data_IF_917608574896
#
_entry.id   IF_917608574896
#
_cell.length_a   1.000
_cell.length_b   1.000
_cell.length_c   1.000
_cell.angle_alpha   90.00
_cell.angle_beta   90.00
_cell.angle_gamma   90.00
#
_symmetry.space_group_name_H-M   'P 1'
#
loop_
_entity.id
_entity.type
_entity.pdbx_description
1 polymer ?
#
# COMPACT_ATOMS: atom_id res chain seq x y z
N UNK A 1 7.77 2.54 -25.38
CA UNK A 1 6.61 1.74 -24.89
C UNK A 1 5.26 2.28 -24.59
N UNK A 2 4.41 1.72 -25.62
CA UNK A 2 3.01 2.23 -25.44
C UNK A 2 2.30 2.09 -24.40
N UNK A 3 1.81 2.95 -23.37
CA UNK A 3 0.96 2.78 -22.11
C UNK A 3 0.41 1.04 -22.61
N UNK A 4 -0.09 0.33 -21.57
CA UNK A 4 -0.85 -0.64 -22.00
C UNK A 4 -2.13 0.11 -21.11
N UNK A 5 -3.07 0.19 -22.03
CA UNK A 5 -4.64 1.15 -21.52
C UNK A 5 -5.72 -0.27 -21.29
N UNK A 6 -6.01 -0.04 -20.24
CA UNK A 6 -7.21 -0.48 -19.43
C UNK A 6 -8.34 0.13 -18.83
N UNK A 7 -9.44 -0.42 -19.73
CA UNK A 7 -10.75 0.39 -19.58
C UNK A 7 -10.90 -0.19 -18.17
N UNK A 8 -11.73 0.78 -17.11
CA UNK A 8 -12.39 0.31 -16.37
C UNK A 8 -13.47 -0.55 -16.48
N UNK A 9 -13.99 -1.35 -17.28
CA UNK A 9 -14.58 -2.66 -17.71
C UNK A 9 -13.37 -3.70 -17.11
N UNK A 10 -12.44 -3.69 -17.22
CA UNK A 10 -11.31 -4.28 -16.25
C UNK A 10 -10.68 -4.74 -15.53
N UNK A 11 -11.32 -3.66 -14.47
CA UNK A 11 -10.98 -3.00 -12.92
C UNK A 11 -11.92 -4.94 -11.71
N UNK A 12 -13.10 -5.40 -12.47
CA UNK A 12 -13.64 -6.17 -11.97
C UNK A 12 -12.17 -7.83 -12.54
N UNK A 13 -11.76 -8.16 -11.50
CA UNK A 13 -11.30 -9.60 -11.96
C UNK A 13 -12.14 -10.57 -11.02
N UNK A 14 -12.66 -10.93 -11.13
CA UNK A 14 -13.73 -12.25 -10.39
C UNK A 14 -13.10 -12.88 -9.41
N UNK A 15 -12.04 -12.69 -9.15
CA UNK A 15 -11.45 -13.36 -7.83
C UNK A 15 -10.87 -11.97 -7.30
N UNK A 16 -10.89 -10.82 -7.15
CA UNK A 16 -10.76 -9.83 -5.38
C UNK A 16 -11.55 -8.89 -6.29
N UNK A 17 -12.88 -8.55 -5.21
CA UNK A 17 -13.89 -7.46 -5.98
C UNK A 17 -12.76 -6.32 -5.35
N UNK A 18 -12.71 -4.94 -6.29
CA UNK A 18 -13.44 -4.07 -5.89
C UNK A 18 -12.17 -3.49 -4.70
N UNK A 19 -10.91 -3.00 -4.73
CA UNK A 19 -10.01 -1.88 -4.53
C UNK A 19 -9.36 -2.12 -2.89
N UNK A 20 -10.77 -2.49 -1.64
CA UNK A 20 -10.37 -2.44 0.19
C UNK A 20 -11.12 -3.32 0.29
N UNK A 21 -10.69 -4.74 -0.01
CA UNK A 21 -11.22 -5.82 0.93
C UNK A 21 -10.59 -5.50 2.35
N UNK A 22 -11.82 -4.92 3.10
CA UNK A 22 -11.14 -5.05 4.79
C UNK A 22 -10.32 -6.29 4.97
N UNK A 23 -10.54 -7.15 4.61
CA UNK A 23 -9.82 -8.54 5.43
C UNK A 23 -8.26 -8.35 4.95
N UNK A 24 -8.36 -7.61 3.69
CA UNK A 24 -6.68 -7.48 2.92
C UNK A 24 -5.74 -6.57 3.54
N UNK A 25 -6.92 -5.26 3.95
CA UNK A 25 -5.82 -4.31 4.30
C UNK A 25 -5.28 -4.51 6.01
N UNK A 26 -6.25 -5.20 6.37
CA UNK A 26 -5.84 -5.64 8.04
C UNK A 26 -5.06 -6.60 7.88
N UNK A 27 -4.63 -7.93 7.07
CA UNK A 27 -3.82 -8.70 6.95
C UNK A 27 -2.47 -7.94 6.59
N UNK A 28 -2.58 -6.57 5.63
CA UNK A 28 -1.74 -5.87 5.31
C UNK A 28 -0.97 -5.28 6.49
N UNK A 29 -2.01 -4.34 7.22
CA UNK A 29 -1.94 -3.50 8.37
C UNK A 29 -0.90 -4.11 9.83
N UNK A 30 -1.14 -5.78 9.85
CA UNK A 30 -1.22 -6.56 10.73
C UNK A 30 0.09 -6.92 10.26
N UNK A 31 0.83 -7.19 9.30
CA UNK A 31 2.24 -7.14 8.23
C UNK A 31 3.24 -6.33 8.85
N UNK A 32 2.24 -5.00 8.34
CA UNK A 32 3.34 -3.88 8.46
C UNK A 32 3.68 -3.37 10.35
N UNK A 33 2.59 -3.76 11.39
CA UNK A 33 2.85 -3.66 12.49
C UNK A 33 4.24 -4.56 12.82
N UNK A 34 3.85 -5.60 12.24
CA UNK A 34 4.99 -6.72 13.23
C UNK A 34 6.60 -6.22 12.38
N UNK A 35 6.77 -6.09 11.18
CA UNK A 35 7.83 -4.65 11.05
C UNK A 35 7.75 -4.01 11.83
N UNK A 36 6.74 -3.00 12.67
CA UNK A 36 7.45 -1.65 13.24
C UNK A 36 7.81 -2.52 14.58
N UNK A 37 7.48 -3.31 14.81
CA UNK A 37 7.95 -4.01 16.44
C UNK A 37 8.91 -4.81 16.48
N UNK A 38 9.66 -4.82 15.02
CA UNK A 38 11.20 -5.55 15.36
C UNK A 38 11.95 -5.20 16.09
N UNK A 39 12.88 -6.09 16.78
CA UNK A 39 13.69 -5.51 17.61
C UNK A 39 14.72 -4.34 17.48
N UNK A 40 14.98 -3.71 18.72
CA UNK A 40 15.69 -2.40 18.37
C UNK A 40 17.06 -3.14 18.65
N UNK A 41 18.04 -1.99 18.86
CA UNK A 41 19.46 -2.18 19.17
C UNK A 41 19.96 -3.39 19.51
N UNK A 42 21.35 -3.64 19.18
CA UNK A 42 21.95 -4.58 20.27
C UNK A 42 22.42 -4.38 21.75
N UNK A 43 22.12 -3.72 21.99
CA UNK A 43 22.22 -2.72 23.76
C UNK A 43 20.71 -3.31 24.20
N UNK A 44 19.71 -2.89 23.72
CA UNK A 44 18.30 -3.34 24.13
C UNK A 44 17.92 -4.88 23.85
N UNK A 45 18.64 -5.75 22.85
CA UNK A 45 18.38 -6.77 22.72
C UNK A 45 19.08 -7.78 23.74
N UNK A 46 20.17 -7.47 23.86
CA UNK A 46 21.27 -7.47 25.23
C UNK A 46 20.84 -7.37 26.21
N UNK A 47 20.12 -6.18 26.40
CA UNK A 47 19.11 -6.42 28.17
C UNK A 47 18.08 -7.11 27.72
N UNK A 48 17.83 -7.33 27.23
CA UNK A 48 16.86 -8.05 26.78
C UNK A 48 17.15 -9.82 27.27
N UNK A 49 18.11 -10.18 26.69
CA UNK A 49 18.40 -11.40 26.71
C UNK A 49 18.90 -11.93 28.14
N UNK A 50 19.51 -10.59 28.97
CA UNK A 50 20.34 -10.87 30.23
C UNK A 50 19.47 -11.10 31.08
N UNK A 51 18.54 -9.86 30.84
CA UNK A 51 17.14 -9.65 32.22
C UNK A 51 16.30 -10.93 32.38
N UNK A 52 16.21 -11.66 31.18
CA UNK A 52 15.56 -13.02 31.50
C UNK A 52 16.09 -13.77 32.31
N UNK A 53 17.70 -13.91 32.51
CA UNK A 53 18.16 -14.70 33.34
C UNK A 53 18.89 -14.51 34.72
N UNK A 54 18.09 -12.75 35.42
CA UNK A 54 18.89 -12.32 36.26
C UNK A 54 20.43 -11.83 36.13
N UNK A 55 20.51 -11.75 35.02
CA UNK A 55 22.29 -11.61 34.22
C UNK A 55 23.52 -12.84 34.51
N UNK A 56 23.06 -13.57 34.52
CA UNK A 56 23.39 -15.25 34.29
C UNK A 56 24.27 -15.18 32.85
N UNK A 57 23.41 -14.32 31.70
CA UNK A 57 23.97 -14.80 29.91
C UNK A 57 25.24 -13.81 30.26
N UNK A 58 25.32 -12.58 31.13
CA UNK A 58 26.31 -11.22 30.39
C UNK A 58 27.80 -11.63 30.05
N UNK A 59 28.50 -12.59 30.70
CA UNK A 59 30.18 -13.33 30.11
C UNK A 59 29.85 -14.31 29.02
N UNK A 60 28.63 -14.48 29.02
CA UNK A 60 28.71 -15.49 27.87
C UNK A 60 28.45 -14.34 26.72
N UNK A 61 27.54 -13.45 26.53
CA UNK A 61 27.19 -12.74 25.38
C UNK A 61 28.61 -11.67 25.52
N UNK A 62 29.23 -11.65 26.41
CA UNK A 62 30.45 -11.02 26.10
C UNK A 62 31.89 -11.34 25.96
N UNK A 63 31.82 -12.58 26.10
CA UNK A 63 32.64 -13.78 25.23
C UNK A 63 31.67 -13.84 23.61
N UNK A 64 31.10 -14.37 23.47
CA UNK A 64 30.89 -14.35 22.03
C UNK A 64 30.78 -13.38 21.16
N UNK A 65 30.46 -11.94 21.53
CA UNK A 65 30.59 -11.05 20.80
C UNK A 65 32.09 -10.77 20.39
N UNK A 66 32.95 -10.76 21.46
CA UNK A 66 34.57 -10.63 21.52
C UNK A 66 34.89 -11.46 20.38
N UNK A 67 34.78 -13.00 20.89
CA UNK A 67 35.54 -14.15 20.76
C UNK A 67 35.12 -14.75 19.54
N UNK A 68 33.92 -14.96 19.16
CA UNK A 68 33.64 -16.04 18.36
C UNK A 68 33.08 -15.58 16.87
N UNK A 69 33.94 -15.11 15.92
CA UNK A 69 33.53 -14.55 14.54
C UNK A 69 32.14 -14.62 14.20
N UNK A 70 31.66 -15.97 14.02
CA UNK A 70 30.33 -16.36 13.33
C UNK A 70 29.17 -15.90 14.00
N UNK A 71 29.05 -15.54 15.55
CA UNK A 71 28.29 -15.36 16.33
C UNK A 71 27.96 -13.50 15.83
N UNK A 72 29.32 -12.95 15.70
CA UNK A 72 29.70 -11.89 15.81
C UNK A 72 28.63 -11.23 14.36
N UNK A 73 28.75 -12.29 13.15
CA UNK A 73 28.48 -12.22 11.68
C UNK A 73 27.02 -12.03 12.01
N UNK A 74 26.50 -13.19 12.45
CA UNK A 74 24.88 -13.83 12.60
C UNK A 74 23.80 -12.57 13.52
N UNK A 75 25.05 -11.44 14.52
CA UNK A 75 24.12 -10.57 15.24
C UNK A 75 24.52 -9.38 14.26
N UNK A 76 25.43 -8.90 13.61
CA UNK A 76 25.20 -7.95 12.63
C UNK A 76 24.35 -8.19 11.53
N UNK A 77 25.17 -9.01 10.92
CA UNK A 77 23.63 -9.04 9.54
C UNK A 77 22.58 -9.12 10.51
N UNK A 78 21.84 -10.19 11.32
CA UNK A 78 20.67 -10.28 11.42
C UNK A 78 19.96 -8.67 12.26
N UNK A 79 21.00 -8.38 13.25
CA UNK A 79 20.62 -6.57 13.95
C UNK A 79 20.37 -5.90 12.40
N UNK A 80 21.14 -5.66 11.51
CA UNK A 80 21.27 -4.60 10.09
C UNK A 80 19.95 -5.13 9.82
N UNK A 81 19.69 -5.79 8.90
CA UNK A 81 18.64 -6.14 8.10
C UNK A 81 17.21 -6.09 9.38
N UNK A 82 16.87 -6.40 10.48
CA UNK A 82 16.00 -6.10 11.12
C UNK A 82 16.16 -4.42 11.73
N UNK A 83 17.01 -3.87 11.21
CA UNK A 83 17.01 -2.29 11.91
C UNK A 83 16.16 -1.85 10.69
N UNK A 84 16.95 -1.92 9.06
CA UNK A 84 16.53 -1.46 7.75
C UNK A 84 14.97 -1.77 7.50
N UNK A 85 14.59 -2.76 7.93
CA UNK A 85 12.77 -3.24 7.81
C UNK A 85 12.47 -1.86 8.59
N UNK A 86 12.85 -2.02 10.16
CA UNK A 86 12.35 -1.17 11.02
C UNK A 86 11.90 0.25 10.24
N UNK A 87 13.11 0.80 10.41
CA UNK A 87 13.16 2.86 9.55
C UNK A 87 12.03 2.55 8.37
N UNK A 88 12.40 1.17 7.39
CA UNK A 88 12.01 1.50 6.16
C UNK A 88 10.37 1.21 6.32
N UNK A 89 10.03 0.74 7.54
CA UNK A 89 8.13 0.54 7.42
C UNK A 89 7.90 1.81 8.39
N UNK A 90 8.61 2.59 8.95
CA UNK A 90 8.58 4.10 9.90
C UNK A 90 7.48 4.78 9.20
N UNK A 91 7.52 4.66 7.91
CA UNK A 91 6.45 5.66 7.44
C UNK A 91 5.06 5.05 6.87
N UNK A 92 4.83 3.97 7.72
CA UNK A 92 3.80 3.20 7.77
C UNK A 92 3.09 3.96 9.70
N UNK A 93 3.68 4.37 10.14
CA UNK A 93 3.64 4.70 11.53
C UNK A 93 3.28 3.58 12.62
N UNK A 94 2.75 3.86 13.58
CA UNK A 94 2.94 2.27 14.38
C UNK A 94 1.92 1.67 13.86
N UNK A 95 1.51 1.47 12.54
CA UNK A 95 0.42 0.61 12.24
C UNK A 95 -1.03 0.96 12.14
N UNK A 96 -1.12 2.32 12.20
CA UNK A 96 -2.46 3.37 12.36
C UNK A 96 -2.89 3.06 11.05
N UNK A 97 -4.47 3.11 10.52
CA UNK A 97 -5.32 3.38 9.57
C UNK A 97 -5.09 4.47 8.35
N UNK A 98 -4.19 5.38 9.31
CA UNK A 98 -4.20 7.08 9.18
C UNK A 98 -4.42 7.24 7.60
N UNK A 99 -3.35 6.66 7.06
CA UNK A 99 -3.18 6.58 5.62
C UNK A 99 -3.83 5.75 4.64
N UNK A 100 -4.38 4.71 4.75
CA UNK A 100 -5.36 3.60 4.37
C UNK A 100 -7.12 4.55 4.47
N UNK A 101 -7.06 5.01 5.06
CA UNK A 101 -8.61 5.93 5.48
C UNK A 101 -7.99 7.10 5.07
N UNK A 102 -7.04 7.67 4.39
CA UNK A 102 -6.74 8.90 3.62
C UNK A 102 -7.42 8.69 2.33
N UNK A 103 -6.42 7.64 1.78
CA UNK A 103 -6.40 7.14 0.42
C UNK A 103 -8.15 6.77 0.24
N UNK A 104 -9.13 6.16 1.28
CA UNK A 104 -10.42 6.12 0.82
C UNK A 104 -10.68 7.05 1.15
N UNK A 105 -10.85 8.13 2.39
CA UNK A 105 -11.59 9.70 2.22
C UNK A 105 -11.10 10.52 0.65
N UNK A 106 -9.86 10.01 -0.03
CA UNK A 106 -9.70 10.63 -1.13
C UNK A 106 -10.83 10.12 -2.45
N UNK A 107 -10.85 8.78 -2.59
CA UNK A 107 -11.67 7.97 -3.10
C UNK A 107 -12.76 8.52 -2.93
N UNK A 108 -13.33 8.66 -1.71
CA UNK A 108 -15.12 9.09 -2.00
C UNK A 108 -15.12 10.85 -2.07
N UNK A 109 -13.96 11.68 -1.72
CA UNK A 109 -14.07 12.80 -2.00
C UNK A 109 -14.46 13.05 -3.50
N UNK A 110 -13.49 12.18 -4.14
CA UNK A 110 -13.10 12.63 -5.70
C UNK A 110 -14.74 12.01 -6.43
N UNK A 111 -15.38 10.86 -5.78
CA UNK A 111 -16.62 10.48 -6.38
C UNK A 111 -17.41 11.56 -5.91
N UNK A 112 -17.66 11.86 -4.62
CA UNK A 112 -18.88 13.07 -4.42
C UNK A 112 -18.64 14.24 -5.13
N UNK A 113 -17.56 14.83 -5.78
CA UNK A 113 -17.24 15.87 -7.15
C UNK A 113 -17.90 15.50 -7.91
N UNK A 114 -18.15 14.39 -8.28
CA UNK A 114 -19.34 13.72 -9.48
C UNK A 114 -20.90 14.02 -9.20
N UNK A 115 -21.07 13.01 -8.18
CA UNK A 115 -22.10 12.17 -7.60
C UNK A 115 -22.72 14.03 -6.95
N UNK A 116 -22.35 14.42 -6.55
CA UNK A 116 -22.80 15.60 -5.78
C UNK A 116 -22.69 17.16 -6.14
N UNK A 117 -21.45 17.59 -6.21
CA UNK A 117 -21.26 18.76 -6.48
C UNK A 117 -21.55 18.79 -7.68
N UNK A 118 -21.23 18.09 -8.97
CA UNK A 118 -21.64 18.37 -10.68
C UNK A 118 -22.72 17.52 -10.79
N UNK A 119 -23.50 16.77 -10.51
CA UNK A 119 -24.57 15.93 -10.82
C UNK A 119 -25.26 16.82 -10.93
N UNK A 120 -26.47 17.84 -11.00
CA UNK A 120 -27.16 18.35 -11.66
C UNK A 120 -26.67 18.87 -12.81
N UNK A 121 -25.17 19.72 -13.33
CA UNK A 121 -24.84 19.90 -14.62
C UNK A 121 -24.58 18.51 -15.53
N UNK A 122 -24.32 17.53 -14.60
CA UNK A 122 -23.81 16.36 -15.70
C UNK A 122 -25.53 15.84 -16.08
N UNK A 123 -26.20 15.40 -15.53
CA UNK A 123 -27.81 15.55 -15.59
C UNK A 123 -27.98 16.25 -17.19
N UNK A 124 -27.98 17.55 -16.58
CA UNK A 124 -28.24 18.83 -17.70
C UNK A 124 -27.28 18.38 -18.94
N UNK A 125 -26.08 18.01 -18.95
CA UNK A 125 -25.06 17.88 -20.47
C UNK A 125 -25.66 16.19 -20.65
N UNK A 126 -26.37 15.13 -20.01
CA UNK A 126 -26.84 14.17 -20.43
C UNK A 126 -28.09 14.56 -20.91
N UNK A 127 -28.88 15.51 -20.88
CA UNK A 127 -30.34 15.45 -21.23
C UNK A 127 -30.02 16.39 -22.87
N UNK A 128 -29.05 17.46 -22.73
CA UNK A 128 -28.71 18.21 -23.84
C UNK A 128 -27.78 17.45 -24.80
N UNK A 129 -27.11 16.26 -24.41
CA UNK A 129 -26.80 15.15 -25.57
C UNK A 129 -27.43 13.83 -25.91
N UNK A 130 -28.26 13.51 -25.53
CA UNK A 130 -28.77 13.02 -25.63
C UNK A 130 -30.08 13.11 -26.99
N UNK A 131 -30.67 14.55 -26.63
CA UNK A 131 -31.11 15.49 -27.81
C UNK A 131 -30.63 15.70 -29.12
N UNK A 132 -29.10 15.22 -29.38
CA UNK A 132 -28.37 15.29 -30.31
C UNK A 132 -27.69 16.67 -29.98
N UNK A 133 -27.86 17.54 -28.93
CA UNK A 133 -26.83 19.19 -29.88
C UNK A 133 -26.85 19.59 -27.91
N UNK A 134 -25.68 19.90 -27.92
CA UNK A 134 -25.10 20.19 -26.69
C UNK A 134 -25.05 21.86 -27.16
N UNK A 135 -25.22 22.71 -26.18
CA UNK A 135 -25.82 24.27 -26.04
C UNK A 135 -24.43 24.98 -25.93
N UNK A 136 -23.73 25.94 -26.52
CA UNK A 136 -22.08 26.23 -26.20
C UNK A 136 -21.98 26.86 -24.70
N UNK A 137 -22.90 26.92 -23.66
CA UNK A 137 -23.28 27.00 -22.81
C UNK A 137 -22.62 25.90 -21.94
N UNK A 138 -23.34 24.81 -21.89
CA UNK A 138 -23.31 23.65 -21.64
C UNK A 138 -22.30 22.68 -21.93
N UNK A 139 -21.29 23.02 -23.48
CA UNK A 139 -20.46 22.59 -23.73
C UNK A 139 -19.18 23.09 -22.59
N UNK A 140 -19.37 25.04 -22.51
CA UNK A 140 -18.43 25.09 -21.45
C UNK A 140 -18.73 24.95 -20.22
N UNK A 141 -19.89 24.19 -19.66
CA UNK A 141 -19.65 23.99 -18.11
C UNK A 141 -19.29 22.67 -18.36
N UNK A 142 -19.05 21.88 -19.48
CA UNK A 142 -18.88 20.33 -19.12
C UNK A 142 -17.26 20.69 -19.16
N UNK A 143 -16.38 21.39 -20.03
CA UNK A 143 -15.28 21.53 -20.03
C UNK A 143 -14.42 22.14 -18.70
N UNK A 144 -14.98 23.22 -18.22
CA UNK A 144 -15.07 23.15 -17.08
C UNK A 144 -15.03 22.50 -15.96
N UNK A 145 -15.85 21.52 -15.69
CA UNK A 145 -16.26 20.09 -15.13
C UNK A 145 -14.84 19.23 -14.90
N UNK A 146 -14.74 19.03 -16.24
CA UNK A 146 -13.72 18.10 -16.72
C UNK A 146 -12.08 18.59 -16.23
N UNK A 147 -11.78 19.77 -16.12
CA UNK A 147 -10.79 20.40 -15.50
C UNK A 147 -10.59 20.25 -14.09
N UNK A 148 -12.03 20.42 -13.75
CA UNK A 148 -12.08 20.86 -11.91
C UNK A 148 -11.83 18.95 -11.22
N UNK A 149 -12.15 17.99 -11.93
CA UNK A 149 -12.03 17.02 -11.56
C UNK A 149 -10.98 16.21 -11.89
N UNK A 150 -9.88 16.96 -13.29
CA UNK A 150 -8.92 16.49 -13.65
C UNK A 150 -7.87 17.08 -12.30
N UNK A 151 -7.88 18.15 -11.94
CA UNK A 151 -7.02 19.22 -11.16
C UNK A 151 -7.34 17.88 -9.62
N UNK A 152 -8.44 17.52 -9.11
CA UNK A 152 -8.40 17.10 -8.04
C UNK A 152 -8.25 15.94 -8.10
N UNK A 153 -8.34 14.76 -8.99
CA UNK A 153 -7.93 13.34 -9.45
C UNK A 153 -6.16 13.59 -9.55
N UNK A 154 -5.76 14.35 -10.02
CA UNK A 154 -4.12 14.64 -10.51
C UNK A 154 -3.61 14.46 -9.02
N UNK A 155 -4.35 16.22 -7.75
CA UNK A 155 -4.06 15.81 -6.60
C UNK A 155 -3.58 14.55 -5.53
N UNK A 156 -4.92 13.44 -5.66
CA UNK A 156 -5.17 12.70 -5.55
C UNK A 156 -3.93 11.68 -5.86
N UNK A 157 -3.76 11.70 -6.76
CA UNK A 157 -3.14 10.47 -7.71
C UNK A 157 -1.51 10.69 -6.99
N UNK A 158 -0.87 12.07 -6.68
CA UNK A 158 0.27 12.18 -6.37
C UNK A 158 0.32 12.52 -5.23
N UNK A 159 -0.38 12.07 -3.90
CA UNK A 159 -0.39 11.39 -2.70
C UNK A 159 -0.55 10.19 -2.71
N UNK A 160 -1.37 9.24 -3.65
CA UNK A 160 -0.90 8.03 -4.01
C UNK A 160 0.48 7.50 -4.46
N UNK A 161 1.10 8.33 -5.53
CA UNK A 161 2.23 7.75 -6.01
C UNK A 161 3.07 8.33 -4.80
N UNK A 162 2.98 9.13 -3.54
CA UNK A 162 4.13 8.72 -2.56
C UNK A 162 4.09 7.41 -1.67
N UNK A 163 2.60 7.38 -1.33
CA UNK A 163 2.67 5.91 -0.66
C UNK A 163 3.12 4.42 -1.67
N UNK A 164 2.67 4.52 -3.18
CA UNK A 164 3.60 3.51 -3.88
C UNK A 164 4.73 3.59 -3.93
N UNK A 165 5.58 5.04 -3.53
CA UNK A 165 6.90 4.56 -4.05
C UNK A 165 7.20 4.42 -2.73
N UNK A 166 7.20 4.71 -1.24
CA UNK A 166 7.16 4.34 0.28
C UNK A 166 7.22 2.61 0.57
N UNK A 167 6.09 2.18 -0.20
CA UNK A 167 5.83 1.02 -0.23
C UNK A 167 6.71 -0.31 -1.19
N UNK A 168 7.16 0.80 -2.13
CA UNK A 168 7.66 -0.09 -3.31
C UNK A 168 9.60 -0.28 -3.02
N UNK A 169 9.59 1.12 -2.03
CA UNK A 169 11.39 1.01 -1.28
C UNK A 169 11.28 0.16 -0.55
N UNK A 170 10.24 0.05 0.77
CA UNK A 170 10.30 -1.03 1.55
C UNK A 170 10.40 -2.92 0.81
N UNK A 171 9.85 -3.16 0.41
CA UNK A 171 9.41 -3.99 -0.58
C UNK A 171 10.95 -4.47 -0.95
N UNK A 172 11.65 -3.53 -1.58
CA UNK A 172 12.92 -3.47 -1.81
C UNK A 172 14.04 -3.68 -1.01
N UNK A 173 13.79 -3.42 0.23
CA UNK A 173 14.65 -3.76 1.79
C UNK A 173 14.15 -4.94 2.08
N UNK A 174 12.75 -5.23 2.11
CA UNK A 174 12.49 -6.89 2.41
C UNK A 174 12.89 -7.97 1.18
N UNK A 175 13.21 -7.76 0.18
CA UNK A 175 14.07 -8.56 -0.10
C UNK A 175 15.20 -9.04 -0.04
N UNK A 176 16.09 -7.94 1.10
CA UNK A 176 17.21 -9.04 1.22
C UNK A 176 16.99 -9.68 2.86
N UNK A 177 16.35 -10.27 3.42
CA UNK A 177 15.74 -10.99 3.71
C UNK A 177 15.60 -12.16 3.75
N UNK A 178 15.55 -12.91 3.02
CA UNK A 178 15.98 -14.43 2.58
C UNK A 178 17.27 -14.70 2.72
N UNK A 179 18.46 -13.79 1.99
CA UNK A 179 19.40 -13.66 2.01
C UNK A 179 19.82 -13.70 3.24
N UNK A 180 19.46 -12.66 4.02
CA UNK A 180 20.28 -12.69 5.71
C UNK A 180 19.96 -14.25 6.95
N UNK A 181 18.36 -14.09 6.16
CA UNK A 181 18.26 -15.29 7.17
C UNK A 181 18.60 -16.56 6.98
N UNK A 182 18.75 -17.07 5.71
CA UNK A 182 19.62 -18.36 5.17
C UNK A 182 21.33 -17.95 5.90
N UNK A 183 21.92 -16.93 5.89
CA UNK A 183 23.03 -16.81 6.30
C UNK A 183 23.51 -17.00 7.85
N UNK A 184 21.88 -16.52 8.33
CA UNK A 184 22.34 -16.27 9.72
C UNK A 184 21.93 -18.47 10.32
N UNK A 185 21.50 -18.75 9.10
CA UNK A 185 21.15 -19.96 10.13
C UNK A 185 22.21 -20.92 9.61
N UNK A 186 22.84 -20.53 8.44
CA UNK A 186 24.08 -21.35 7.75
C UNK A 186 24.98 -21.34 9.22
N UNK A 187 25.03 -19.81 9.82
CA UNK A 187 26.04 -19.75 10.89
C UNK A 187 26.41 -20.26 12.51
N UNK A 188 24.87 -20.93 12.97
CA UNK A 188 24.71 -21.91 13.78
C UNK A 188 25.55 -22.57 14.12
N UNK A 189 25.44 -23.60 13.14
CA UNK A 189 26.42 -24.63 13.54
C UNK A 189 27.96 -24.45 13.49
N UNK A 190 28.48 -23.24 12.75
CA UNK A 190 29.69 -22.58 13.35
C UNK A 190 30.08 -21.97 14.34
N UNK A 191 29.23 -21.59 15.03
CA UNK A 191 29.46 -21.07 16.42
C UNK A 191 30.14 -21.87 17.49
N UNK A 192 31.14 -21.67 18.05
CA UNK A 192 31.82 -22.29 18.87
C UNK A 192 31.47 -22.60 20.75
N UNK A 193 29.97 -22.84 21.06
CA UNK A 193 29.33 -23.14 21.98
C UNK A 193 29.86 -23.94 22.78
N UNK A 194 30.31 -23.69 24.26
CA UNK A 194 31.14 -23.88 25.27
C UNK A 194 30.34 -24.61 25.70
N UNK A 195 29.13 -24.27 26.31
CA UNK A 195 28.09 -24.50 27.47
C UNK A 195 26.53 -24.33 27.38
N UNK A 196 25.95 -24.30 28.44
CA UNK A 196 24.45 -24.18 28.22
C UNK A 196 23.92 -22.67 28.12
N UNK A 197 24.62 -22.21 28.75
CA UNK A 197 24.56 -20.81 28.88
C UNK A 197 24.60 -20.20 27.41
N UNK A 198 26.01 -20.06 27.09
CA UNK A 198 26.16 -19.56 25.41
C UNK A 198 24.85 -20.10 24.16
N UNK A 199 24.62 -21.22 24.55
CA UNK A 199 23.84 -22.07 24.07
C UNK A 199 22.60 -21.50 24.21
N UNK A 200 22.20 -20.87 25.40
CA UNK A 200 20.46 -19.91 25.98
C UNK A 200 20.78 -18.58 24.99
N UNK A 201 22.39 -17.79 25.15
CA UNK A 201 22.19 -16.73 24.41
C UNK A 201 22.33 -16.89 22.96
N UNK A 202 23.06 -17.65 22.13
CA UNK A 202 22.95 -18.05 21.10
C UNK A 202 21.39 -18.44 20.25
N UNK A 203 20.58 -19.40 20.64
CA UNK A 203 19.57 -19.80 20.68
C UNK A 203 18.80 -18.15 21.09
N UNK A 204 18.60 -17.67 21.68
CA UNK A 204 17.61 -15.94 22.04
C UNK A 204 18.11 -15.10 21.52
N UNK A 205 19.46 -15.05 20.80
CA UNK A 205 19.30 -13.73 19.85
C UNK A 205 19.11 -14.55 18.58
N UNK A 206 19.04 -16.06 17.99
CA UNK A 206 18.73 -16.19 16.78
C UNK A 206 16.93 -16.07 16.76
N UNK A 207 16.54 -16.57 18.03
CA UNK A 207 14.95 -16.60 18.03
C UNK A 207 14.42 -15.09 17.97
N UNK A 208 15.12 -13.74 18.61
CA UNK A 208 14.87 -12.23 18.69
C UNK A 208 15.20 -11.67 17.43
N UNK A 209 16.30 -11.83 16.88
CA UNK A 209 16.57 -11.23 15.05
C UNK A 209 16.29 -12.12 14.32
N UNK A 210 16.91 -13.50 14.15
CA UNK A 210 16.69 -13.92 12.99
C UNK A 210 15.60 -14.55 12.37
N UNK A 211 14.73 -15.48 13.27
CA UNK A 211 13.73 -16.15 13.33
C UNK A 211 12.81 -14.38 12.83
N UNK A 212 12.88 -13.70 13.34
CA UNK A 212 12.17 -12.38 12.80
C UNK A 212 11.59 -12.36 11.60
N UNK A 213 12.89 -12.53 10.73
CA UNK A 213 13.18 -12.17 9.68
C UNK A 213 12.39 -13.14 8.49
N UNK A 214 12.68 -14.59 8.83
CA UNK A 214 11.37 -15.62 8.68
C UNK A 214 9.84 -15.10 8.49
N UNK A 215 9.27 -14.57 9.42
CA UNK A 215 8.00 -13.79 9.52
C UNK A 215 7.94 -12.53 8.63
N UNK A 216 8.84 -12.14 8.33
CA UNK A 216 8.40 -10.86 7.68
C UNK A 216 8.87 -11.34 6.02
N UNK A 217 9.27 -12.80 5.40
CA UNK A 217 9.78 -12.76 4.31
C UNK A 217 8.14 -13.11 2.90
N UNK A 218 7.21 -13.15 3.50
CA UNK A 218 6.05 -13.06 2.94
C UNK A 218 5.63 -12.06 2.49
N UNK A 219 6.66 -11.22 2.14
CA UNK A 219 6.20 -9.51 1.89
C UNK A 219 5.54 -9.73 0.47
N UNK A 220 5.97 -10.46 -0.72
CA UNK A 220 5.39 -10.37 -1.58
C UNK A 220 3.40 -10.67 -1.80
N UNK A 221 3.30 -11.34 -0.60
CA UNK A 221 2.13 -12.19 -0.45
C UNK A 221 0.96 -10.78 0.02
N UNK A 222 1.65 -9.64 0.76
CA UNK A 222 0.99 -8.71 1.47
C UNK A 222 1.22 -7.07 0.74
N UNK A 223 2.58 -7.07 -0.08
CA UNK A 223 2.74 -5.56 -0.28
C UNK A 223 2.34 -5.80 -1.58
N UNK A 224 2.62 -6.28 -2.79
CA UNK A 224 2.87 -6.42 -4.16
C UNK A 224 1.02 -6.47 -4.52
N UNK A 225 0.08 -6.81 -3.87
CA UNK A 225 -1.79 -6.85 -4.26
C UNK A 225 -1.59 -5.27 -3.98
N UNK A 226 -1.28 -4.63 -2.50
CA UNK A 226 -1.53 -3.70 -2.31
C UNK A 226 -0.93 -2.73 -2.99
N UNK A 227 0.31 -2.71 -3.91
CA UNK A 227 0.89 -1.40 -4.52
C UNK A 227 -0.12 -1.31 -5.82
N UNK A 228 0.02 -2.64 -6.28
CA UNK A 228 -1.01 -2.80 -7.69
C UNK A 228 -2.24 -2.25 -7.74
N UNK A 229 -3.12 -2.09 -6.74
CA UNK A 229 -4.50 -1.81 -6.34
C UNK A 229 -4.35 -0.21 -6.47
N UNK A 230 -3.68 0.41 -5.38
CA UNK A 230 -2.99 1.52 -5.21
C UNK A 230 -3.40 2.17 -6.98
N UNK A 231 -2.09 1.73 -8.07
CA UNK A 231 -1.96 2.08 -9.25
C UNK A 231 -3.06 2.00 -9.87
N UNK A 232 -3.64 0.86 -9.76
CA UNK A 232 -5.25 0.46 -10.63
C UNK A 232 -6.05 1.42 -10.92
N UNK A 233 -6.28 2.06 -9.18
CA UNK A 233 -7.29 3.04 -8.95
C UNK A 233 -7.35 4.03 -9.98
N UNK A 234 -6.14 4.77 -9.49
CA UNK A 234 -5.28 6.48 -9.80
C UNK A 234 -5.20 6.50 -11.40
N UNK A 235 -4.72 5.13 -11.87
CA UNK A 235 -4.61 5.33 -13.36
C UNK A 235 -6.35 5.55 -13.98
N UNK A 236 -6.94 4.63 -14.14
CA UNK A 236 -7.90 4.16 -14.31
C UNK A 236 -8.95 5.81 -14.22
N UNK A 237 -9.09 6.44 -13.09
CA UNK A 237 -9.69 7.58 -12.54
C UNK A 237 -8.89 9.07 -13.70
N UNK A 238 -7.67 8.78 -13.57
CA UNK A 238 -6.83 9.31 -14.42
C UNK A 238 -7.17 9.48 -15.98
N UNK A 239 -7.00 8.56 -16.52
CA UNK A 239 -7.26 7.89 -18.07
C UNK A 239 -8.50 8.53 -18.27
N UNK A 240 -9.45 7.83 -17.35
CA UNK A 240 -11.09 8.42 -18.14
C UNK A 240 -11.02 9.56 -18.13
N UNK A 241 -11.51 10.40 -17.32
CA UNK A 241 -11.66 11.89 -17.39
C UNK A 241 -10.55 12.37 -18.46
N UNK A 242 -9.67 11.98 -19.13
CA UNK A 242 -8.63 12.46 -20.18
C UNK A 242 -8.80 12.20 -21.40
N UNK A 243 -9.51 10.93 -21.28
CA UNK A 243 -10.57 11.08 -23.16
C UNK A 243 -11.26 11.03 -22.95
N UNK A 244 -12.62 11.21 -21.52
CA UNK A 244 -13.90 11.81 -22.01
C UNK A 244 -13.58 13.27 -22.18
N UNK A 245 -12.71 14.22 -22.06
CA UNK A 245 -12.39 15.76 -22.37
C UNK A 245 -11.90 15.62 -23.45
N UNK A 246 -11.36 14.77 -24.12
CA UNK A 246 -10.60 15.09 -25.53
C UNK A 246 -11.77 14.88 -26.60
N UNK A 247 -12.56 13.83 -26.24
CA UNK A 247 -13.74 13.26 -27.57
C UNK A 247 -14.83 14.29 -27.00
N UNK A 248 -14.78 14.99 -26.37
CA UNK A 248 -16.13 16.01 -26.18
C UNK A 248 -15.54 17.04 -26.62
N UNK A 249 -14.27 17.42 -26.76
CA UNK A 249 -13.76 18.71 -27.37
C UNK A 249 -13.47 18.67 -28.51
N UNK A 250 -13.54 17.71 -29.12
CA UNK A 250 -13.52 17.81 -30.50
C UNK A 250 -15.27 17.98 -30.88
N UNK A 251 -15.42 18.72 -32.34
CA UNK A 251 -16.53 19.18 -32.43
C UNK A 251 -17.59 17.88 -32.55
N UNK A 252 -18.26 17.34 -31.60
CA UNK A 252 -19.32 16.76 -31.99
C UNK A 252 -20.30 16.74 -32.71
N UNK A 253 -20.40 16.24 -33.78
CA UNK A 253 -21.37 16.25 -34.67
C UNK A 253 -22.45 14.74 -33.62
N UNK A 254 -23.70 14.97 -34.21
CA UNK A 254 -24.74 14.74 -33.54
C UNK A 254 -24.61 13.05 -32.58
N UNK A 255 -23.75 11.96 -33.81
CA UNK A 255 -24.03 11.08 -32.69
C UNK A 255 -22.81 10.77 -32.47
N UNK A 256 -21.96 11.18 -32.25
CA UNK A 256 -20.55 11.45 -30.92
C UNK A 256 -21.09 11.61 -29.50
N UNK A 257 -21.95 12.46 -29.77
CA UNK A 257 -22.75 13.25 -28.59
C UNK A 257 -23.51 12.30 -27.66
N UNK A 258 -24.34 11.42 -28.45
CA UNK A 258 -24.89 9.77 -27.82
C UNK A 258 -23.97 9.07 -27.26
N UNK A 259 -22.93 8.95 -27.90
CA UNK A 259 -22.26 7.97 -27.45
C UNK A 259 -21.09 8.86 -25.77
N UNK A 260 -20.83 9.62 -26.29
CA UNK A 260 -20.51 10.30 -25.04
C UNK A 260 -21.10 10.47 -23.93
N UNK A 261 -22.63 10.59 -23.81
CA UNK A 261 -23.53 10.93 -23.13
C UNK A 261 -23.47 9.13 -22.13
N UNK A 262 -23.98 8.15 -23.24
CA UNK A 262 -23.60 6.84 -22.40
C UNK A 262 -22.59 6.71 -22.04
N UNK A 263 -21.65 6.61 -22.56
CA UNK A 263 -19.75 6.43 -21.72
C UNK A 263 -20.14 7.48 -20.37
N UNK A 264 -20.23 8.35 -20.24
CA UNK A 264 -20.29 9.35 -19.22
C UNK A 264 -21.40 9.01 -17.93
N UNK A 265 -22.86 8.23 -18.59
CA UNK A 265 -23.52 7.86 -17.60
C UNK A 265 -23.07 6.51 -16.95
N UNK A 266 -22.44 5.55 -17.95
CA UNK A 266 -21.80 4.53 -17.56
C UNK A 266 -20.63 4.83 -16.83
N UNK A 267 -19.78 5.87 -16.68
CA UNK A 267 -18.67 6.33 -15.56
C UNK A 267 -19.72 6.53 -14.31
N UNK A 268 -20.93 7.34 -14.75
CA UNK A 268 -21.03 8.10 -13.41
C UNK A 268 -22.08 6.21 -12.26
N UNK A 269 -22.30 5.52 -13.19
CA UNK A 269 -22.95 4.41 -12.91
C UNK A 269 -21.76 3.59 -11.79
N UNK A 270 -20.27 3.75 -12.28
CA UNK A 270 -19.34 2.88 -12.04
C UNK A 270 -18.78 3.48 -10.78
N UNK A 271 -18.60 4.97 -10.80
CA UNK A 271 -18.49 5.85 -9.91
C UNK A 271 -19.12 6.22 -8.66
N UNK A 272 -20.49 5.54 -8.61
CA UNK A 272 -21.47 5.53 -7.70
C UNK A 272 -21.29 3.96 -7.18
N UNK A 273 -20.81 2.78 -8.06
CA UNK A 273 -20.84 1.52 -7.23
C UNK A 273 -19.52 1.90 -6.20
N UNK A 274 -18.48 2.56 -7.09
CA UNK A 274 -17.12 2.40 -6.26
C UNK A 274 -17.28 3.39 -4.84
N UNK A 275 -18.01 4.38 -5.09
CA UNK A 275 -18.47 5.17 -3.35
C UNK A 275 -19.09 3.96 -2.29
N UNK A 276 -19.77 3.26 -2.78
CA UNK A 276 -20.50 2.88 -1.92
C UNK A 276 -19.65 1.91 -1.51
N UNK A 277 -19.05 1.41 -2.07
CA UNK A 277 -17.73 0.35 -1.51
C UNK A 277 -17.20 0.77 -0.66
N UNK A 278 -16.35 1.70 -1.08
CA UNK A 278 -15.70 2.49 -0.49
C UNK A 278 -16.17 3.22 0.83
N UNK A 279 -17.28 3.73 1.36
CA UNK A 279 -18.06 4.05 2.71
C UNK A 279 -18.51 2.30 2.85
N UNK A 280 -18.73 1.46 2.42
CA UNK A 280 -18.61 0.09 3.17
C UNK A 280 -17.12 -0.06 3.98
N UNK A 281 -15.96 -0.27 3.06
CA UNK A 281 -14.60 0.11 3.42
C UNK A 281 -14.96 0.51 4.95
N UNK A 282 -14.93 1.94 4.66
CA UNK A 282 -15.33 2.71 6.38
C UNK A 282 -15.43 2.49 6.96
N UNK A 283 -16.86 2.24 6.55
CA UNK A 283 -17.81 1.80 8.16
C UNK A 283 -17.59 0.68 9.04
N UNK A 284 -16.96 -0.31 8.07
CA UNK A 284 -16.07 -2.14 8.43
C UNK A 284 -15.31 -1.40 8.92
N UNK A 285 -14.09 -1.04 8.34
CA UNK A 285 -12.56 -0.60 8.99
C UNK A 285 -12.53 -0.69 10.10
N UNK A 286 -13.45 0.76 11.16
CA UNK A 286 -13.25 1.58 11.96
C UNK A 286 -14.08 0.68 12.97
N UNK A 287 -15.30 -0.34 12.88
CA UNK A 287 -16.09 -0.98 13.74
C UNK A 287 -15.65 -2.07 13.96
N UNK A 288 -14.55 -3.00 13.36
CA UNK A 288 -14.25 -4.11 13.98
C UNK A 288 -13.03 -4.47 14.23
N UNK A 289 -12.99 -4.93 16.01
CA UNK A 289 -12.05 -4.78 16.37
C UNK A 289 -11.03 -5.58 16.26
#
# INVERSE_FOLDING_TARGET
MNPVVFPIRQLEDNNSPFILSVDEWRRFSDYMKKCNYLPINIDALEEYICTKSDGKFKESWDRLVKEDTPFCIMLFISWGVTNNIKQASLFWGNGEPAEIISLAQNIVTDTDLICIKHHDNFNQILLEAQNGNLSPNTKSKFLYICNDLSNHTLKYHQQAQKMTRDLSQFYTTIGECDYAYEKCTEMIPRIGIRNHLEYSVVYGTFTSLASQLGRVIPSETHILPIIRKIHRIWSAISYDLKELSRDMSEDLDNLPAIIAALELELAFENLSAIRKEVEYFYKNYETSP
#
